data_IF_819906492244
#
_entry.id   IF_819906492244
#
_cell.length_a   1.000
_cell.length_b   1.000
_cell.length_c   1.000
_cell.angle_alpha   90.00
_cell.angle_beta   90.00
_cell.angle_gamma   90.00
#
_symmetry.space_group_name_H-M   'P 1'
#
loop_
_entity.id
_entity.type
_entity.pdbx_description
1 polymer ?
#
# COMPACT_ATOMS: atom_id res chain seq x y z
N UNK A 1 41.55 -30.73 19.36
CA UNK A 1 40.04 -30.99 20.19
C UNK A 1 39.92 -30.50 21.46
N UNK A 2 40.53 -30.43 22.51
CA UNK A 2 40.43 -30.15 23.58
C UNK A 2 40.70 -28.84 24.08
N UNK A 3 40.94 -28.10 23.20
CA UNK A 3 41.16 -26.42 23.15
C UNK A 3 39.52 -25.97 22.53
N UNK A 4 38.95 -26.62 21.82
CA UNK A 4 37.74 -26.14 21.23
C UNK A 4 36.21 -25.99 22.24
N UNK A 5 36.47 -27.06 23.28
CA UNK A 5 35.51 -27.17 24.10
C UNK A 5 35.68 -26.06 25.38
N UNK A 6 34.39 -25.34 25.43
CA UNK A 6 34.30 -24.56 26.67
C UNK A 6 34.27 -25.09 28.03
N UNK A 7 35.13 -25.05 27.98
CA UNK A 7 35.35 -26.06 29.93
C UNK A 7 35.00 -25.36 30.90
N UNK A 8 34.54 -24.00 31.00
CA UNK A 8 34.25 -23.27 31.91
C UNK A 8 32.87 -22.35 31.47
N UNK A 9 32.38 -22.98 30.31
CA UNK A 9 30.63 -22.79 30.36
C UNK A 9 29.74 -23.19 31.00
N UNK A 10 28.62 -22.67 31.47
CA UNK A 10 28.08 -22.85 32.26
C UNK A 10 26.96 -24.25 31.66
N UNK A 11 27.27 -25.56 31.61
CA UNK A 11 26.45 -27.19 30.99
C UNK A 11 25.35 -27.59 31.31
N UNK A 12 25.54 -27.35 32.64
CA UNK A 12 24.08 -27.69 33.48
C UNK A 12 22.89 -26.56 33.03
N UNK A 13 22.92 -25.32 32.78
CA UNK A 13 22.09 -24.62 31.90
C UNK A 13 21.84 -24.96 30.44
N UNK A 14 22.77 -25.33 29.92
CA UNK A 14 22.55 -25.96 28.12
C UNK A 14 22.14 -26.92 28.55
N UNK A 15 22.21 -27.91 29.10
CA UNK A 15 21.27 -29.18 29.41
C UNK A 15 19.82 -29.16 29.76
N UNK A 16 19.65 -27.99 30.59
CA UNK A 16 18.40 -27.51 30.69
C UNK A 16 17.44 -27.06 29.68
N UNK A 17 18.31 -26.50 29.19
CA UNK A 17 17.46 -25.87 27.76
C UNK A 17 17.22 -27.13 26.60
N UNK A 18 17.94 -27.65 26.47
CA UNK A 18 18.14 -28.53 25.72
C UNK A 18 16.85 -30.07 26.17
N UNK A 19 16.78 -30.16 27.35
CA UNK A 19 16.02 -31.10 28.04
C UNK A 19 14.48 -30.29 28.28
N UNK A 20 14.26 -29.42 28.37
CA UNK A 20 12.67 -28.64 27.79
C UNK A 20 12.70 -28.36 26.63
N UNK A 21 13.23 -28.19 25.43
CA UNK A 21 13.10 -28.16 24.17
C UNK A 21 12.98 -29.72 23.49
N UNK A 22 13.66 -30.53 24.02
CA UNK A 22 13.73 -31.78 23.26
C UNK A 22 12.68 -33.07 23.99
N UNK A 23 12.55 -32.65 25.31
CA UNK A 23 12.58 -33.72 26.49
C UNK A 23 13.18 -34.87 26.40
N UNK A 24 14.76 -34.96 26.52
CA UNK A 24 15.36 -36.05 26.13
C UNK A 24 16.69 -35.44 27.47
N UNK A 25 16.76 -35.81 28.27
CA UNK A 25 18.14 -35.66 29.15
C UNK A 25 19.85 -36.16 28.20
N UNK A 26 20.04 -35.04 27.85
CA UNK A 26 21.66 -35.58 26.48
C UNK A 26 22.83 -36.28 27.09
N UNK A 27 22.98 -36.05 28.61
CA UNK A 27 24.03 -36.27 29.09
C UNK A 27 23.56 -36.85 30.78
N UNK A 28 24.56 -37.60 31.26
CA UNK A 28 24.37 -38.14 32.43
C UNK A 28 25.27 -36.65 33.44
N UNK A 29 24.78 -35.66 34.17
CA UNK A 29 25.40 -34.68 34.74
C UNK A 29 26.62 -34.69 35.78
N UNK A 30 26.51 -35.51 36.54
CA UNK A 30 27.27 -35.81 37.55
C UNK A 30 29.11 -36.82 36.69
N UNK A 31 28.14 -37.37 35.44
CA UNK A 31 29.74 -38.27 34.42
C UNK A 31 30.61 -36.80 33.93
N UNK A 32 29.28 -36.13 33.12
CA UNK A 32 30.17 -35.11 32.15
C UNK A 32 30.90 -33.81 33.34
N UNK A 33 30.74 -33.60 34.18
CA UNK A 33 31.30 -32.69 34.98
C UNK A 33 32.65 -33.72 35.78
N UNK A 34 32.66 -34.84 36.10
CA UNK A 34 33.93 -35.60 36.42
C UNK A 34 34.53 -35.75 35.02
N UNK A 35 34.47 -35.48 33.77
CA UNK A 35 35.11 -35.88 32.24
C UNK A 35 35.43 -34.27 32.06
N UNK A 36 34.86 -33.26 32.04
CA UNK A 36 34.90 -31.95 32.27
C UNK A 36 36.60 -31.72 33.40
N UNK A 37 36.15 -32.34 34.11
CA UNK A 37 37.27 -32.25 35.12
C UNK A 37 38.91 -33.17 34.73
N UNK A 38 38.79 -34.33 34.43
CA UNK A 38 39.84 -34.77 33.48
C UNK A 38 40.38 -34.15 32.45
N UNK A 39 39.98 -33.39 31.89
CA UNK A 39 39.97 -32.74 30.37
C UNK A 39 40.64 -31.06 31.34
N UNK A 40 40.39 -30.95 31.71
CA UNK A 40 40.67 -29.49 32.12
C UNK A 40 42.56 -29.70 33.28
N UNK A 41 42.14 -30.79 33.96
CA UNK A 41 43.86 -31.25 34.59
C UNK A 41 44.60 -31.37 33.41
N UNK A 42 44.09 -32.18 32.31
CA UNK A 42 45.17 -32.38 31.34
C UNK A 42 45.55 -31.27 30.70
N UNK A 43 44.43 -30.12 30.34
CA UNK A 43 44.82 -28.76 29.84
C UNK A 43 45.86 -27.99 30.77
N UNK A 44 45.54 -28.20 31.64
CA UNK A 44 46.53 -27.32 33.02
C UNK A 44 47.90 -27.84 32.99
N UNK A 45 47.94 -28.97 32.98
CA UNK A 45 49.50 -29.97 33.22
C UNK A 45 50.12 -29.50 32.14
N UNK A 46 49.41 -28.80 30.76
CA UNK A 46 50.43 -28.30 29.59
C UNK A 46 51.21 -30.30 28.98
N UNK A 47 50.34 -31.30 29.52
CA UNK A 47 50.97 -32.30 29.43
C UNK A 47 51.20 -32.82 27.44
N UNK A 48 49.90 -32.83 27.11
CA UNK A 48 50.30 -32.77 25.34
C UNK A 48 51.28 -31.97 24.61
N UNK A 49 51.02 -30.85 25.09
CA UNK A 49 52.34 -29.52 24.47
C UNK A 49 53.43 -30.17 24.94
N UNK A 50 53.68 -30.71 26.03
CA UNK A 50 55.32 -30.99 26.01
C UNK A 50 55.15 -32.36 25.82
N UNK A 51 54.51 -33.29 25.10
CA UNK A 51 54.91 -34.37 24.23
C UNK A 51 54.94 -34.14 23.47
N UNK A 52 54.56 -33.31 22.82
CA UNK A 52 55.00 -32.37 20.99
C UNK A 52 55.99 -32.28 21.64
N UNK A 53 56.57 -31.20 22.09
CA UNK A 53 57.68 -30.31 21.98
C UNK A 53 58.34 -31.38 22.42
N UNK A 54 58.48 -32.38 23.19
CA UNK A 54 59.62 -33.94 23.21
C UNK A 54 59.72 -34.88 22.11
N UNK A 55 58.70 -34.55 21.15
CA UNK A 55 58.58 -35.34 19.74
C UNK A 55 59.08 -34.78 18.94
N UNK A 56 59.15 -33.51 18.56
CA UNK A 56 59.19 -32.88 17.26
C UNK A 56 60.75 -32.38 17.71
N UNK A 57 61.38 -32.30 19.09
CA UNK A 57 62.92 -31.72 19.68
C UNK A 57 62.67 -29.92 19.52
N UNK A 58 61.58 -29.79 19.24
CA UNK A 58 60.87 -28.32 19.56
C UNK A 58 60.31 -27.56 20.55
N UNK A 59 61.74 -27.04 21.44
CA UNK A 59 61.24 -26.46 22.42
C UNK A 59 60.32 -24.97 22.78
N UNK A 60 59.97 -24.37 21.74
CA UNK A 60 59.06 -23.59 21.17
C UNK A 60 57.89 -23.72 20.86
N UNK A 61 57.78 -24.72 20.62
CA UNK A 61 56.50 -25.36 19.94
C UNK A 61 55.42 -24.38 20.69
N UNK A 62 54.27 -24.09 20.49
CA UNK A 62 53.27 -23.41 21.44
C UNK A 62 51.89 -23.54 20.67
N UNK A 63 50.53 -24.44 21.27
CA UNK A 63 49.50 -24.48 20.62
C UNK A 63 48.56 -23.88 20.16
N UNK A 64 48.99 -23.06 19.26
CA UNK A 64 47.39 -21.79 18.88
C UNK A 64 46.10 -22.35 18.83
N UNK A 65 45.32 -21.68 19.28
CA UNK A 65 43.86 -22.25 19.71
C UNK A 65 43.14 -20.49 19.36
N UNK A 66 42.62 -20.78 17.93
CA UNK A 66 41.32 -20.17 17.57
C UNK A 66 40.13 -20.28 18.31
N UNK A 67 39.91 -19.37 18.67
CA UNK A 67 38.54 -19.38 19.50
C UNK A 67 37.24 -19.43 18.41
N UNK A 68 36.75 -20.28 18.63
CA UNK A 68 35.04 -20.52 18.33
C UNK A 68 34.21 -19.78 18.43
N UNK A 69 34.38 -19.18 17.31
CA UNK A 69 33.12 -17.92 17.26
C UNK A 69 31.93 -17.78 16.30
N UNK A 70 31.31 -18.94 16.01
CA UNK A 70 30.33 -19.20 14.80
C UNK A 70 29.10 -18.83 15.97
N UNK A 71 28.35 -17.74 15.50
CA UNK A 71 27.01 -17.41 15.70
C UNK A 71 25.90 -18.29 14.86
N UNK A 72 25.51 -19.42 16.09
CA UNK A 72 24.53 -20.08 15.88
C UNK A 72 23.57 -20.12 16.17
N UNK A 73 23.12 -18.69 15.96
CA UNK A 73 21.81 -17.72 16.94
C UNK A 73 21.36 -16.94 15.70
N UNK A 74 22.33 -16.41 14.76
CA UNK A 74 22.26 -15.14 13.98
C UNK A 74 21.43 -15.72 13.00
N UNK A 75 20.98 -16.98 12.35
CA UNK A 75 20.00 -16.88 11.23
C UNK A 75 18.55 -17.34 11.82
N UNK A 76 18.50 -17.87 13.04
CA UNK A 76 17.34 -17.84 13.72
C UNK A 76 16.63 -16.06 14.21
N UNK A 77 17.68 -15.45 14.83
CA UNK A 77 17.58 -14.16 15.03
C UNK A 77 16.81 -13.39 13.67
N UNK A 78 17.69 -13.65 12.53
CA UNK A 78 17.43 -13.12 11.10
C UNK A 78 16.05 -13.76 11.07
N UNK A 79 15.54 -14.77 11.59
CA UNK A 79 14.12 -15.42 10.26
C UNK A 79 12.86 -14.67 11.40
N UNK A 80 13.26 -14.50 12.59
CA UNK A 80 12.44 -13.74 13.85
C UNK A 80 11.91 -12.21 13.27
N UNK A 81 13.30 -11.50 12.67
CA UNK A 81 12.83 -10.47 12.26
C UNK A 81 11.86 -10.40 11.08
N UNK A 82 12.61 -11.21 9.63
CA UNK A 82 11.47 -11.23 8.94
C UNK A 82 10.22 -11.69 9.34
N UNK A 83 10.07 -12.50 10.17
CA UNK A 83 8.71 -12.73 10.31
C UNK A 83 7.61 -11.87 11.03
N UNK A 84 8.57 -11.12 12.16
CA UNK A 84 8.06 -10.01 12.17
C UNK A 84 7.67 -8.63 11.61
N UNK A 85 8.51 -8.44 10.47
CA UNK A 85 8.45 -7.50 9.25
C UNK A 85 7.40 -7.84 8.79
N UNK A 86 7.43 -8.91 8.06
CA UNK A 86 6.04 -9.63 7.26
C UNK A 86 5.16 -9.40 7.48
N UNK A 87 4.80 -9.76 9.40
CA UNK A 87 3.26 -9.81 10.33
C UNK A 87 2.89 -8.34 10.19
N UNK A 88 4.36 -7.39 10.39
CA UNK A 88 3.69 -6.01 10.67
C UNK A 88 3.33 -5.11 8.93
N UNK A 89 3.86 -5.75 7.95
CA UNK A 89 3.19 -5.23 6.63
C UNK A 89 1.87 -5.55 6.83
N UNK A 90 1.67 -7.31 6.76
CA UNK A 90 -0.10 -7.74 6.32
C UNK A 90 -0.98 -6.78 7.61
N UNK A 91 -0.27 -6.60 8.83
CA UNK A 91 -1.59 -5.96 9.70
C UNK A 91 -2.01 -4.54 8.92
N UNK A 92 -0.60 -3.62 8.63
CA UNK A 92 -0.87 -2.42 7.74
C UNK A 92 -1.63 -3.04 7.17
N UNK A 93 -1.17 -3.27 6.04
CA UNK A 93 -2.19 -3.61 4.52
C UNK A 93 -3.66 -4.23 4.89
N UNK A 94 -3.68 -4.92 5.59
CA UNK A 94 -5.29 -5.54 6.44
C UNK A 94 -6.27 -3.77 7.24
N UNK A 95 -5.27 -3.47 7.64
CA UNK A 95 -5.90 -2.17 8.59
C UNK A 95 -6.45 -1.40 7.09
N UNK A 96 -5.35 -0.97 6.30
CA UNK A 96 -5.83 0.00 4.94
C UNK A 96 -6.95 -0.48 4.01
N UNK A 97 -6.89 -1.93 3.96
CA UNK A 97 -7.99 -2.39 3.07
C UNK A 97 -9.20 -2.27 3.78
N UNK A 98 -9.59 -2.75 4.87
CA UNK A 98 -10.66 -2.61 6.29
C UNK A 98 -11.31 -1.37 6.00
N UNK A 99 -10.25 -0.19 6.19
CA UNK A 99 -10.51 1.40 5.72
C UNK A 99 -11.57 1.79 4.35
N UNK A 100 -10.12 0.67 3.80
CA UNK A 100 -10.99 1.64 2.00
C UNK A 100 -12.61 0.60 2.01
N UNK A 101 -12.70 -0.18 2.84
CA UNK A 101 -14.15 -1.04 2.43
C UNK A 101 -15.03 -0.60 3.05
N UNK A 102 -14.88 0.27 4.40
CA UNK A 102 -15.74 1.06 4.97
C UNK A 102 -15.81 2.39 4.23
N UNK A 103 -15.03 3.53 3.69
CA UNK A 103 -14.78 4.41 2.89
C UNK A 103 -16.10 4.34 1.23
N UNK A 104 -15.58 2.91 0.92
CA UNK A 104 -16.12 2.19 -0.48
C UNK A 104 -17.84 2.46 -0.01
N UNK A 105 -18.08 1.68 0.99
CA UNK A 105 -19.49 1.52 1.77
C UNK A 105 -20.15 2.75 1.88
N UNK A 106 -19.31 4.05 2.68
CA UNK A 106 -20.07 5.15 2.75
C UNK A 106 -20.03 5.78 1.31
N UNK A 107 -19.45 5.77 0.44
CA UNK A 107 -19.78 6.11 -0.54
C UNK A 107 -20.99 5.61 -1.69
N UNK A 108 -20.26 4.51 -1.55
CA UNK A 108 -21.10 4.11 -3.06
C UNK A 108 -22.54 2.77 -2.47
N UNK A 109 -22.50 2.69 -1.12
CA UNK A 109 -22.86 1.68 -0.45
C UNK A 109 -23.36 0.41 -0.52
N UNK A 110 -23.31 -0.89 -1.10
CA UNK A 110 -23.33 -2.35 -1.07
C UNK A 110 -22.68 -2.55 -2.62
N UNK A 111 -22.85 -1.60 -3.74
CA UNK A 111 -22.68 -2.27 -5.25
C UNK A 111 -21.89 -0.61 -5.71
N UNK A 112 -20.73 -1.27 -6.44
CA UNK A 112 -20.32 0.06 -7.51
C UNK A 112 -20.68 -0.20 -8.91
N UNK A 113 -21.33 0.78 -9.06
CA UNK A 113 -21.92 0.30 -10.51
C UNK A 113 -21.69 0.51 -11.87
N UNK A 114 -20.64 1.55 -11.71
CA UNK A 114 -20.35 2.21 -13.12
C UNK A 114 -18.62 2.24 -13.06
N UNK A 115 -17.92 0.99 -12.61
CA UNK A 115 -16.31 0.87 -12.59
C UNK A 115 -16.15 1.03 -13.93
N UNK A 116 -14.80 0.81 -13.89
CA UNK A 116 -14.01 0.61 -15.38
C UNK A 116 -13.67 -0.67 -16.01
N UNK A 117 -14.57 -0.27 -17.10
CA UNK A 117 -14.11 -1.98 -18.02
C UNK A 117 -13.27 -2.76 -18.41
N UNK A 118 -12.23 -1.93 -18.75
CA UNK A 118 -11.19 -2.25 -19.62
C UNK A 118 -9.60 -1.66 -18.25
N UNK A 119 -9.42 -0.51 -17.74
CA UNK A 119 -8.56 -0.56 -17.12
C UNK A 119 -8.98 -0.94 -15.42
N UNK A 120 -9.32 -1.87 -15.14
CA UNK A 120 -9.69 -3.08 -13.97
C UNK A 120 -8.68 -3.79 -13.59
N UNK A 121 -8.82 -3.96 -12.54
CA UNK A 121 -7.82 -5.40 -11.49
C UNK A 121 -7.66 -6.42 -12.07
N UNK A 122 -8.85 -7.20 -12.98
CA UNK A 122 -9.35 -8.53 -13.55
C UNK A 122 -8.27 -8.64 -14.70
N UNK A 123 -8.07 -7.13 -15.71
CA UNK A 123 -7.45 -6.81 -16.64
C UNK A 123 -5.86 -7.07 -16.24
N UNK A 124 -5.22 -7.25 -15.10
CA UNK A 124 -3.72 -7.29 -14.81
C UNK A 124 -3.71 -8.72 -14.52
N UNK A 125 -4.34 -9.92 -14.89
CA UNK A 125 -4.26 -10.83 -14.86
C UNK A 125 -3.32 -11.59 -15.80
N UNK A 126 -3.48 -10.57 -16.93
CA UNK A 126 -2.68 -11.03 -18.00
C UNK A 126 -1.47 -10.57 -17.85
N UNK A 127 -0.96 -9.41 -17.47
CA UNK A 127 0.06 -9.22 -17.29
C UNK A 127 1.02 -9.60 -16.02
N UNK A 128 0.30 -9.78 -15.27
CA UNK A 128 1.13 -10.77 -13.87
C UNK A 128 1.24 -12.04 -14.56
N UNK A 129 0.58 -12.70 -15.16
CA UNK A 129 1.14 -13.87 -15.47
C UNK A 129 2.32 -13.80 -16.52
N UNK A 130 3.08 -12.67 -16.70
CA UNK A 130 4.05 -12.88 -17.20
C UNK A 130 5.24 -11.87 -16.94
N UNK A 131 4.80 -11.35 -15.21
CA UNK A 131 5.94 -10.95 -14.93
C UNK A 131 5.86 -9.25 -14.75
N UNK A 132 4.69 -8.61 -15.24
CA UNK A 132 4.13 -7.15 -15.80
C UNK A 132 3.71 -6.78 -14.50
N UNK A 133 4.08 -5.72 -14.11
CA UNK A 133 3.21 -4.38 -13.07
C UNK A 133 1.63 -4.32 -13.24
N UNK A 134 1.51 -3.82 -14.55
CA UNK A 134 0.05 -4.09 -15.09
C UNK A 134 -0.40 -2.87 -15.08
N UNK A 135 -1.92 -2.79 -14.59
CA UNK A 135 -2.60 -1.56 -14.42
C UNK A 135 -2.24 -1.02 -12.80
N UNK A 136 -1.59 0.16 -12.37
CA UNK A 136 -1.34 0.05 -10.85
C UNK A 136 -2.01 1.24 -10.59
N UNK A 137 -3.32 1.79 -11.31
CA UNK A 137 -4.24 2.66 -10.60
C UNK A 137 -5.98 2.62 -10.91
N UNK A 138 -5.88 0.99 -10.99
CA UNK A 138 -7.35 0.59 -11.45
C UNK A 138 -8.37 0.50 -10.58
N UNK A 139 -7.99 0.43 -9.00
CA UNK A 139 -9.16 0.22 -8.10
C UNK A 139 -9.34 1.71 -7.85
N UNK A 140 -8.16 3.19 -7.91
CA UNK A 140 -8.89 4.23 -7.99
C UNK A 140 -9.30 4.99 -9.29
N UNK A 141 -9.10 4.39 -10.16
CA UNK A 141 -9.79 5.00 -11.72
C UNK A 141 -11.38 4.27 -11.69
N UNK A 142 -11.46 2.71 -11.19
CA UNK A 142 -12.42 2.23 -10.86
C UNK A 142 -13.89 3.03 -9.75
N UNK A 143 -13.09 3.66 -8.84
CA UNK A 143 -13.92 4.18 -7.80
C UNK A 143 -14.23 5.93 -8.16
N UNK A 144 -13.17 6.41 -9.27
CA UNK A 144 -12.92 7.69 -10.34
C UNK A 144 -14.47 7.74 -10.82
N UNK A 145 -14.12 6.76 -11.38
CA UNK A 145 -15.36 6.44 -13.06
C UNK A 145 -16.89 6.45 -12.59
N UNK A 146 -16.90 5.59 -11.54
CA UNK A 146 -18.23 5.32 -10.36
C UNK A 146 -18.62 6.56 -9.96
N UNK A 147 -17.72 7.01 -9.22
CA UNK A 147 -18.34 8.23 -8.47
C UNK A 147 -19.04 9.99 -9.66
N UNK A 148 -18.20 9.98 -10.51
CA UNK A 148 -18.42 10.98 -11.76
C UNK A 148 -19.74 10.43 -12.13
N UNK A 149 -20.07 8.98 -12.95
CA UNK A 149 -21.24 8.93 -13.52
C UNK A 149 -22.32 8.79 -12.44
N UNK A 150 -22.11 7.88 -11.28
CA UNK A 150 -23.41 8.00 -10.71
C UNK A 150 -24.32 8.79 -9.81
N UNK A 151 -22.90 10.04 -9.64
CA UNK A 151 -23.05 10.70 -8.23
C UNK A 151 -23.08 12.20 -8.82
N UNK A 152 -21.49 12.30 -9.45
CA UNK A 152 -21.59 14.09 -9.85
C UNK A 152 -22.45 13.98 -11.14
N UNK A 153 -22.88 13.49 -11.78
CA UNK A 153 -23.72 13.62 -12.87
C UNK A 153 -25.64 13.84 -12.82
N UNK A 154 -25.77 13.36 -11.61
CA UNK A 154 -26.73 13.33 -10.78
C UNK A 154 -27.03 14.25 -10.14
N UNK A 155 -26.59 14.37 -8.16
CA UNK A 155 -26.83 14.34 -7.19
C UNK A 155 -26.12 16.03 -7.54
N UNK A 156 -24.63 16.30 -7.41
CA UNK A 156 -23.96 17.52 -7.62
C UNK A 156 -24.37 18.19 -8.42
N UNK A 157 -24.37 17.68 -9.58
CA UNK A 157 -25.07 18.22 -11.22
C UNK A 157 -25.96 19.24 -10.54
N UNK A 158 -27.24 18.57 -10.12
CA UNK A 158 -28.27 18.98 -9.69
C UNK A 158 -28.04 20.72 -8.96
N UNK A 159 -27.30 20.33 -7.73
CA UNK A 159 -26.95 20.71 -6.79
C UNK A 159 -26.01 22.19 -7.23
N UNK A 160 -25.45 21.95 -8.28
CA UNK A 160 -24.40 22.93 -9.42
C UNK A 160 -24.77 23.62 -9.86
N UNK A 161 -26.14 23.42 -10.50
CA UNK A 161 -26.96 23.53 -11.51
C UNK A 161 -28.13 24.48 -10.82
N UNK A 162 -28.26 24.26 -9.70
CA UNK A 162 -29.22 25.46 -8.79
C UNK A 162 -28.49 26.35 -8.06
N UNK A 163 -27.05 26.05 -7.76
CA UNK A 163 -26.50 27.55 -7.22
C UNK A 163 -25.89 28.12 -8.41
N UNK A 164 -25.27 27.63 -8.94
CA UNK A 164 -24.64 28.39 -10.23
C UNK A 164 -25.63 29.35 -11.26
N UNK A 165 -26.49 28.80 -11.38
CA UNK A 165 -27.59 29.74 -12.14
C UNK A 165 -28.42 30.26 -11.47
N UNK A 166 -28.78 30.44 -10.44
CA UNK A 166 -29.91 31.12 -9.65
C UNK A 166 -29.03 31.74 -8.54
N UNK A 167 -27.72 31.46 -7.94
CA UNK A 167 -27.36 31.99 -7.26
C UNK A 167 -26.75 33.60 -7.82
N UNK A 168 -26.77 34.57 -6.57
CA UNK A 168 -26.20 35.90 -6.52
C UNK A 168 -25.30 36.32 -5.66
N UNK A 169 -23.66 35.61 -6.30
CA UNK A 169 -22.35 36.06 -5.72
C UNK A 169 -22.32 37.03 -5.58
N UNK A 170 -22.03 37.41 -3.95
CA UNK A 170 -21.10 38.56 -4.00
C UNK A 170 -20.19 38.96 -4.32
N UNK A 171 -18.79 37.52 -4.74
CA UNK A 171 -17.67 37.89 -5.28
C UNK A 171 -17.54 36.98 -6.70
N UNK A 172 -17.85 37.49 -7.96
CA UNK A 172 -17.63 36.90 -8.98
C UNK A 172 -16.28 35.65 -9.25
N UNK A 173 -15.28 35.89 -8.37
CA UNK A 173 -13.93 35.10 -8.48
C UNK A 173 -14.19 33.37 -8.17
N UNK A 174 -15.06 33.61 -7.00
CA UNK A 174 -15.47 32.35 -6.11
C UNK A 174 -16.46 31.78 -7.18
N UNK A 175 -17.65 32.24 -7.75
CA UNK A 175 -18.57 31.91 -8.48
C UNK A 175 -17.67 31.03 -10.25
N UNK A 176 -16.39 31.86 -10.31
CA UNK A 176 -16.43 31.63 -11.38
C UNK A 176 -15.46 30.62 -11.01
N UNK A 177 -14.46 29.94 -10.31
CA UNK A 177 -13.85 28.71 -9.47
C UNK A 177 -14.85 27.33 -9.58
N UNK A 178 -15.88 27.61 -8.75
CA UNK A 178 -16.67 26.88 -8.64
C UNK A 178 -17.21 26.40 -9.76
N UNK A 179 -17.84 27.44 -10.62
CA UNK A 179 -18.35 27.24 -12.74
C UNK A 179 -16.88 26.14 -13.17
N UNK A 180 -15.57 26.77 -13.21
CA UNK A 180 -14.26 26.45 -13.86
C UNK A 180 -14.65 24.91 -13.70
N UNK A 181 -14.28 24.74 -12.19
CA UNK A 181 -14.10 23.06 -11.41
C UNK A 181 -15.19 22.35 -11.68
N UNK A 182 -16.48 22.76 -12.04
CA UNK A 182 -17.42 21.54 -12.21
C UNK A 182 -17.59 21.61 -13.92
N UNK A 183 -17.56 22.20 -14.92
CA UNK A 183 -16.89 21.97 -16.03
C UNK A 183 -15.81 21.00 -16.35
N UNK A 184 -15.01 21.28 -15.67
CA UNK A 184 -13.69 20.72 -15.78
C UNK A 184 -13.88 19.31 -15.69
N UNK A 185 -14.67 18.94 -14.61
CA UNK A 185 -15.09 17.63 -13.91
C UNK A 185 -16.20 16.88 -15.26
N UNK A 186 -16.69 18.04 -15.74
CA UNK A 186 -17.85 17.49 -16.75
C UNK A 186 -16.99 16.76 -17.82
N UNK A 187 -15.80 17.14 -18.44
CA UNK A 187 -15.17 17.01 -19.42
C UNK A 187 -14.62 15.80 -18.84
N UNK A 188 -13.80 15.87 -17.64
CA UNK A 188 -13.46 14.44 -17.24
C UNK A 188 -13.91 13.31 -17.43
N UNK A 189 -15.20 13.91 -16.99
CA UNK A 189 -15.79 12.86 -16.68
C UNK A 189 -16.07 11.76 -18.21
N UNK A 190 -16.19 12.88 -19.27
CA UNK A 190 -16.04 12.15 -20.88
C UNK A 190 -14.46 11.30 -20.80
N UNK A 191 -13.55 12.51 -20.82
CA UNK A 191 -12.03 11.70 -20.94
C UNK A 191 -11.66 10.64 -20.57
N UNK A 192 -12.09 10.16 -19.05
CA UNK A 192 -12.44 8.73 -18.51
C UNK A 192 -12.88 7.99 -19.00
N UNK A 193 -14.06 8.02 -19.48
CA UNK A 193 -14.70 7.19 -20.49
C UNK A 193 -13.89 6.65 -22.06
N UNK A 194 -13.63 7.44 -22.63
CA UNK A 194 -12.62 7.46 -23.67
C UNK A 194 -11.21 6.99 -23.28
N UNK A 195 -10.34 7.14 -22.11
CA UNK A 195 -9.57 6.68 -21.80
C UNK A 195 -9.48 4.74 -21.50
N UNK A 196 -11.15 4.57 -20.94
CA UNK A 196 -10.99 3.44 -20.34
C UNK A 196 -11.76 2.65 -21.81
N UNK A 197 -12.13 3.36 -22.78
CA UNK A 197 -12.53 2.76 -24.45
C UNK A 197 -11.25 2.47 -24.81
N UNK A 198 -9.88 3.43 -24.73
CA UNK A 198 -8.87 3.52 -25.32
C UNK A 198 -8.18 1.92 -25.22
N UNK A 199 -8.09 1.44 -24.12
CA UNK A 199 -7.87 0.05 -23.16
C UNK A 199 -8.64 -1.01 -23.85
N UNK A 200 -9.65 -1.20 -24.61
CA UNK A 200 -10.84 -2.39 -25.06
C UNK A 200 -9.77 -3.31 -25.97
N UNK A 201 -10.02 -4.40 -25.64
CA UNK A 201 -9.69 -5.83 -26.46
C UNK A 201 -9.57 -5.57 -28.28
N UNK A 202 -10.58 -4.69 -28.71
CA UNK A 202 -10.70 -4.29 -29.76
C UNK A 202 -10.10 -2.97 -30.30
N UNK A 203 -9.51 -2.14 -29.36
CA UNK A 203 -8.69 -0.57 -29.86
C UNK A 203 -7.52 -0.78 -30.21
N UNK A 204 -6.86 -0.19 -30.69
CA UNK A 204 -5.27 0.12 -31.16
C UNK A 204 -4.18 -0.37 -30.50
N UNK A 205 -4.57 -0.21 -29.13
CA UNK A 205 -3.73 0.00 -27.71
C UNK A 205 -4.22 -1.48 -27.44
N UNK A 206 -5.21 -2.30 -27.14
CA UNK A 206 -5.63 -3.38 -26.74
C UNK A 206 -5.13 -4.52 -27.47
N UNK A 207 -5.39 -4.19 -29.19
CA UNK A 207 -4.66 -5.25 -29.77
C UNK A 207 -3.03 -5.34 -29.89
N UNK A 208 -2.68 -4.12 -29.89
CA UNK A 208 -1.25 -3.99 -29.50
C UNK A 208 -0.96 -4.68 -28.05
N UNK A 209 -1.41 -4.72 -27.32
CA UNK A 209 -1.13 -5.29 -25.62
C UNK A 209 -1.02 -6.92 -25.87
N UNK A 210 -2.12 -7.59 -26.89
CA UNK A 210 -2.34 -8.75 -26.95
C UNK A 210 -1.13 -9.30 -27.99
N UNK A 211 -1.01 -8.38 -29.02
CA UNK A 211 0.13 -8.87 -29.91
C UNK A 211 2.08 -8.80 -29.08
N UNK A 212 2.08 -8.09 -28.52
CA UNK A 212 3.30 -7.80 -27.68
C UNK A 212 3.40 -9.30 -27.03
N UNK A 213 2.29 -9.46 -25.98
CA UNK A 213 2.34 -10.19 -24.99
C UNK A 213 2.36 -11.53 -25.43
N UNK A 214 2.05 -11.85 -26.61
CA UNK A 214 1.85 -13.10 -27.04
C UNK A 214 3.64 -13.73 -27.82
N UNK A 215 4.12 -12.39 -28.24
CA UNK A 215 5.61 -12.45 -28.41
C UNK A 215 6.84 -12.57 -27.22
N UNK A 216 6.34 -12.21 -26.08
CA UNK A 216 7.08 -11.85 -24.83
C UNK A 216 7.60 -13.66 -24.89
N UNK A 217 7.33 -14.57 -24.87
CA UNK A 217 8.12 -15.80 -24.49
C UNK A 217 9.02 -15.91 -25.69
N UNK A 218 8.97 -15.28 -26.88
CA UNK A 218 10.62 -15.37 -27.75
C UNK A 218 11.33 -14.18 -27.92
N UNK A 219 10.54 -13.15 -27.55
CA UNK A 219 11.38 -11.90 -27.85
C UNK A 219 11.53 -11.12 -26.28
N UNK A 220 12.69 -11.15 -26.04
CA UNK A 220 12.96 -10.29 -24.33
C UNK A 220 12.21 -8.75 -24.72
N UNK A 221 12.31 -8.09 -25.83
CA UNK A 221 12.07 -6.61 -26.38
C UNK A 221 10.63 -6.46 -26.24
N UNK A 222 9.59 -7.39 -26.78
CA UNK A 222 8.45 -7.39 -26.59
C UNK A 222 7.93 -6.89 -25.32
N UNK A 223 8.44 -7.48 -24.10
CA UNK A 223 7.79 -7.50 -22.84
C UNK A 223 9.03 -5.96 -22.31
N UNK A 224 9.69 -5.47 -23.03
CA UNK A 224 10.24 -3.76 -22.68
C UNK A 224 9.10 -2.98 -23.22
N UNK A 225 8.65 -3.02 -24.13
CA UNK A 225 7.28 -2.55 -25.22
C UNK A 225 6.28 -2.66 -24.34
N UNK A 226 5.54 -3.74 -23.67
CA UNK A 226 4.54 -3.83 -22.68
C UNK A 226 4.41 -3.06 -22.10
N UNK A 227 5.85 -3.18 -21.34
CA UNK A 227 5.97 -2.32 -19.87
C UNK A 227 6.07 -0.90 -20.06
N UNK A 228 6.80 -0.39 -21.00
CA UNK A 228 6.67 1.03 -21.77
C UNK A 228 5.15 1.45 -21.53
N UNK A 229 4.47 0.89 -22.48
CA UNK A 229 2.72 1.68 -22.49
C UNK A 229 2.36 0.83 -21.48
N UNK A 230 2.32 0.14 -20.57
CA UNK A 230 1.50 0.60 -19.66
C UNK A 230 1.92 1.30 -18.42
N UNK A 231 3.33 1.78 -18.55
CA UNK A 231 3.62 3.02 -17.71
C UNK A 231 3.22 4.30 -18.48
N UNK A 232 3.34 4.34 -19.51
CA UNK A 232 2.41 5.74 -20.84
C UNK A 232 0.99 5.55 -19.64
N UNK A 233 0.39 4.32 -19.92
CA UNK A 233 -1.21 4.50 -19.39
C UNK A 233 -1.31 4.44 -18.00
N UNK A 234 -0.35 3.81 -17.38
CA UNK A 234 -0.43 4.20 -15.23
C UNK A 234 -0.20 5.94 -15.38
N UNK A 235 0.72 6.72 -16.20
CA UNK A 235 0.76 7.90 -15.97
C UNK A 235 -0.49 9.02 -16.09
N UNK A 236 -0.97 8.27 -17.37
CA UNK A 236 -2.32 8.89 -17.95
C UNK A 236 -3.06 8.77 -17.01
N UNK A 237 -3.66 7.95 -16.15
CA UNK A 237 -4.33 7.25 -15.79
C UNK A 237 -4.44 8.11 -14.09
N UNK A 238 -2.71 8.33 -13.60
CA UNK A 238 -2.16 8.87 -12.62
C UNK A 238 -2.67 10.68 -12.63
N UNK A 239 -2.30 11.54 -14.04
CA UNK A 239 -2.92 12.24 -14.40
C UNK A 239 -4.07 12.86 -14.38
N UNK A 240 -5.08 11.75 -14.96
CA UNK A 240 -6.35 12.22 -14.63
C UNK A 240 -7.22 11.87 -13.05
N UNK A 241 -6.61 11.09 -12.40
CA UNK A 241 -6.63 11.14 -10.75
C UNK A 241 -6.83 12.86 -10.31
N UNK A 242 -5.13 12.88 -10.66
CA UNK A 242 -4.98 14.52 -10.08
C UNK A 242 -5.54 15.56 -10.05
N UNK A 243 -5.88 15.34 -11.25
CA UNK A 243 -7.09 16.72 -11.71
C UNK A 243 -8.38 16.54 -11.94
N UNK A 244 -8.58 15.28 -11.65
CA UNK A 244 -10.18 15.41 -10.79
C UNK A 244 -10.36 15.30 -9.58
N UNK A 245 -9.17 14.95 -8.78
CA UNK A 245 -9.02 14.88 -7.23
C UNK A 245 -9.04 16.38 -6.88
N UNK A 246 -8.24 17.34 -7.47
CA UNK A 246 -8.21 18.84 -7.49
C UNK A 246 -9.42 19.62 -7.59
N UNK A 247 -10.05 19.23 -9.01
CA UNK A 247 -11.40 20.10 -9.32
C UNK A 247 -12.52 19.39 -8.22
N UNK A 248 -12.47 18.17 -7.79
CA UNK A 248 -13.21 17.48 -6.64
C UNK A 248 -13.43 18.52 -5.30
N UNK A 249 -11.97 18.26 -4.81
CA UNK A 249 -11.80 19.23 -3.72
C UNK A 249 -12.32 20.84 -3.72
N UNK A 250 -12.27 21.75 -5.05
CA UNK A 250 -12.62 22.88 -5.25
C UNK A 250 -14.07 22.90 -5.15
N UNK A 251 -14.61 22.07 -5.55
CA UNK A 251 -16.28 21.96 -5.62
C UNK A 251 -16.48 21.73 -4.16
N UNK A 252 -16.21 20.74 -3.64
CA UNK A 252 -16.58 20.35 -2.11
C UNK A 252 -15.98 21.15 -1.62
N UNK A 253 -14.98 22.47 -1.31
CA UNK A 253 -14.65 23.94 -0.72
C UNK A 253 -15.73 24.95 -0.92
N UNK A 254 -16.21 25.39 -2.31
CA UNK A 254 -17.80 26.06 -3.00
C UNK A 254 -18.53 25.52 -1.63
N UNK A 255 -19.18 24.34 -2.07
CA UNK A 255 -20.40 23.89 -1.03
C UNK A 255 -20.22 23.99 0.02
N UNK A 256 -18.86 23.33 0.98
CA UNK A 256 -18.80 23.92 2.16
C UNK A 256 -18.62 25.29 2.90
N UNK A 257 -18.39 26.57 1.83
CA UNK A 257 -18.64 27.78 1.65
C UNK A 257 -19.81 28.13 1.81
N UNK A 258 -20.89 27.58 1.36
CA UNK A 258 -22.08 27.64 0.80
C UNK A 258 -23.02 27.53 1.98
N UNK A 259 -22.56 26.28 2.44
CA UNK A 259 -23.22 25.55 3.82
C UNK A 259 -22.64 26.67 5.02
N UNK A 260 -21.56 27.05 5.17
CA UNK A 260 -21.14 28.02 6.23
C UNK A 260 -21.71 29.32 6.23
N UNK A 261 -22.13 29.52 4.99
CA UNK A 261 -22.62 31.01 4.47
C UNK A 261 -24.11 30.92 4.98
N UNK A 262 -25.13 30.12 4.76
CA UNK A 262 -26.10 29.60 5.11
C UNK A 262 -26.62 29.99 6.29
N UNK A 263 -25.55 29.39 7.68
CA UNK A 263 -25.83 29.33 8.64
C UNK A 263 -25.24 30.26 9.27
N UNK A 264 -24.93 31.31 8.65
CA UNK A 264 -24.65 32.80 9.68
C UNK A 264 -26.42 33.39 10.17
N UNK A 265 -26.00 34.29 10.43
CA UNK A 265 -27.23 35.12 11.03
C UNK A 265 -27.31 36.32 9.70
N UNK A 266 -26.14 36.86 9.13
CA UNK A 266 -26.07 37.87 8.32
C UNK A 266 -25.11 36.95 6.94
N UNK A 267 -25.76 36.74 5.95
CA UNK A 267 -25.48 35.86 4.88
C UNK A 267 -24.59 37.21 3.69
N UNK A 268 -23.35 36.92 3.78
CA UNK A 268 -22.36 37.63 2.34
C UNK A 268 -21.92 36.59 1.76
N UNK A 269 -22.09 35.36 1.28
CA UNK A 269 -21.52 34.28 -0.21
C UNK A 269 -22.90 34.92 -1.13
N UNK A 270 -23.99 34.20 -0.95
CA UNK A 270 -25.09 34.63 -1.65
C UNK A 270 -26.01 35.53 -1.15
N UNK A 271 -25.86 36.47 -1.68
CA UNK A 271 -27.34 37.29 -1.44
C UNK A 271 -28.73 36.85 -1.74
N UNK A 272 -29.11 35.75 -2.40
CA UNK A 272 -30.72 35.44 -2.55
C UNK A 272 -30.59 34.37 -2.41
N UNK A 273 -30.22 33.84 -1.10
CA UNK A 273 -30.45 32.34 -0.26
C UNK A 273 -32.17 31.93 -0.47
N UNK A 274 -32.68 33.26 0.01
CA UNK A 274 -34.39 33.09 -0.57
C UNK A 274 -34.95 32.25 -1.33
N UNK A 275 -34.42 32.93 -2.61
CA UNK A 275 -34.90 32.61 -3.85
C UNK A 275 -34.12 30.80 -4.26
N UNK A 276 -32.91 30.87 -4.19
CA UNK A 276 -32.43 29.10 -4.01
C UNK A 276 -33.56 28.63 -3.59
N UNK A 277 -33.68 28.65 -2.29
CA UNK A 277 -34.48 27.70 -1.48
C UNK A 277 -36.15 27.54 -1.86
N UNK A 278 -36.66 28.39 -2.16
CA UNK A 278 -37.55 28.09 -3.24
C UNK A 278 -37.91 27.56 -4.28
N UNK A 279 -36.83 27.82 -4.79
CA UNK A 279 -36.21 26.90 -6.34
C UNK A 279 -35.50 25.30 -5.83
N UNK A 280 -35.50 24.90 -4.96
CA UNK A 280 -34.82 23.50 -4.21
C UNK A 280 -35.85 22.63 -4.24
N UNK A 281 -36.00 21.57 -4.48
CA UNK A 281 -36.68 20.12 -4.54
C UNK A 281 -36.40 19.88 -2.82
N UNK A 282 -35.85 19.95 -2.84
CA UNK A 282 -35.64 19.46 -0.51
C UNK A 282 -34.48 20.20 -0.10
N UNK A 283 -34.65 20.36 1.31
CA UNK A 283 -33.97 21.16 2.04
C UNK A 283 -32.96 21.43 1.85
N UNK A 284 -32.15 22.53 1.19
CA UNK A 284 -30.78 23.19 0.47
C UNK A 284 -29.96 22.77 1.51
N UNK A 285 -30.01 23.02 2.65
CA UNK A 285 -29.06 22.78 3.77
C UNK A 285 -28.64 21.34 4.01
N UNK A 286 -29.70 20.65 4.15
CA UNK A 286 -29.35 18.96 3.81
C UNK A 286 -28.76 18.23 2.85
N UNK A 287 -29.14 18.66 1.65
CA UNK A 287 -28.78 18.38 0.55
C UNK A 287 -27.48 19.05 0.16
N UNK A 288 -26.87 20.31 0.57
CA UNK A 288 -25.58 20.43 0.45
C UNK A 288 -24.62 19.83 1.59
N UNK A 289 -25.18 19.32 2.33
CA UNK A 289 -24.26 18.82 3.75
C UNK A 289 -24.13 16.98 3.35
N UNK A 290 -25.48 16.58 2.26
CA UNK A 290 -25.25 15.28 1.85
C UNK A 290 -24.41 15.42 0.86
N UNK A 291 -24.59 16.11 -0.08
CA UNK A 291 -23.57 16.29 -0.70
C UNK A 291 -21.99 16.35 -0.65
N UNK A 292 -21.50 17.25 0.20
CA UNK A 292 -20.17 17.95 0.87
C UNK A 292 -19.71 16.58 1.38
N UNK A 293 -20.57 15.99 2.41
CA UNK A 293 -20.16 14.84 3.29
C UNK A 293 -19.51 13.43 2.20
N UNK A 294 -20.54 13.17 1.13
CA UNK A 294 -20.21 12.58 0.24
C UNK A 294 -18.66 12.53 -0.45
N UNK A 295 -19.04 14.25 -1.46
CA UNK A 295 -17.10 14.09 -1.71
C UNK A 295 -16.39 14.06 -0.89
N UNK A 296 -16.33 13.97 0.74
CA UNK A 296 -15.45 14.54 1.68
C UNK A 296 -15.00 13.10 1.66
N UNK A 297 -15.84 11.77 1.96
CA UNK A 297 -15.33 10.20 1.66
C UNK A 297 -14.85 9.78 0.81
N UNK A 298 -15.36 10.73 -0.47
CA UNK A 298 -14.81 10.21 -1.71
C UNK A 298 -13.37 10.40 -1.73
N UNK A 299 -12.78 11.78 -1.39
CA UNK A 299 -11.85 12.22 -1.35
C UNK A 299 -10.52 11.63 -0.53
N UNK A 300 -11.28 11.01 0.46
CA UNK A 300 -10.83 10.22 1.72
C UNK A 300 -10.18 9.00 0.81
N UNK A 301 -11.26 8.29 0.10
CA UNK A 301 -10.99 6.83 -0.47
C UNK A 301 -10.11 6.87 -1.17
N UNK A 302 -9.97 8.03 -2.20
CA UNK A 302 -8.89 8.18 -3.36
C UNK A 302 -7.37 8.80 -2.67
N UNK A 303 -7.67 9.50 -1.64
CA UNK A 303 -6.22 9.59 -0.64
C UNK A 303 -5.44 7.94 0.15
N UNK A 304 -6.55 7.49 0.45
CA UNK A 304 -6.11 6.16 1.11
C UNK A 304 -5.61 4.84 0.24
N UNK A 305 -6.67 5.06 -1.11
CA UNK A 305 -6.32 3.93 -2.31
C UNK A 305 -4.54 4.36 -2.98
N UNK A 306 -4.65 5.59 -3.59
CA UNK A 306 -3.50 6.22 -3.83
C UNK A 306 -1.62 6.03 -2.93
N UNK A 307 -2.26 6.03 -1.98
CA UNK A 307 -0.55 6.00 -0.71
C UNK A 307 -0.96 4.04 -0.99
N UNK A 308 -1.61 3.56 -1.11
CA UNK A 308 -1.32 1.95 -1.45
C UNK A 308 -0.61 1.90 -2.41
N UNK A 309 -0.85 2.67 -3.42
CA UNK A 309 -0.35 2.20 -4.98
C UNK A 309 0.79 3.06 -5.28
N UNK A 310 1.14 3.50 -4.42
CA UNK A 310 2.42 4.06 -4.26
C UNK A 310 3.51 3.34 -3.54
#
# INVERSE_FOLDING_TARGET
MLNGLSLDANWEKLFAIITAYKNVQPVNAPQWKKHLGVLNDIRRSHILEKIIQHITKDPTYTVETSPFTEKVTDDYLKQIERSIDTTLKDIITEQKNSQVAVLVQRVFGNVIPSGTKNYNPRSNAAFEKRGLEGYIYADAMNYLKSFLVDYFKSDIRALSDLILVRGQWTQQVLSAEYSESYHNLMHISTKILEFDEKLSEVSEMGVKFRTLLSRMEREKEAGRQVQKHLNDVNEAALKLLKVSIKNIMTLGNAIKNCIADYDKPRRDLLQNWKEIEQHSDQPIREWMTAVYTKIYNFIMLEQVVLKKEE
#
